data_IF_242900782272
#
_entry.id   IF_242900782272
#
_cell.length_a   1.000
_cell.length_b   1.000
_cell.length_c   1.000
_cell.angle_alpha   90.00
_cell.angle_beta   90.00
_cell.angle_gamma   90.00
#
_symmetry.space_group_name_H-M   'P 1'
#
loop_
_entity.id
_entity.type
_entity.pdbx_description
1 polymer ?
#
# COMPACT_ATOMS: atom_id res chain seq x y z
N UNK A 1 4.68 12.36 15.50
CA UNK A 1 3.96 10.51 15.73
C UNK A 1 4.34 10.53 14.04
N UNK A 2 4.70 9.21 13.97
CA UNK A 2 5.28 8.43 12.39
C UNK A 2 3.85 8.16 11.60
N UNK A 3 4.23 9.01 10.11
CA UNK A 3 3.11 8.91 9.26
C UNK A 3 3.27 6.92 9.15
N UNK A 4 2.22 6.43 9.88
CA UNK A 4 1.91 4.76 10.05
C UNK A 4 1.40 4.23 8.41
N UNK A 5 2.54 4.33 7.43
CA UNK A 5 1.87 3.63 6.51
C UNK A 5 1.58 2.40 6.62
N UNK A 6 0.58 1.94 6.52
CA UNK A 6 0.18 0.53 5.91
C UNK A 6 0.37 -0.33 4.94
N UNK A 7 1.48 -1.31 4.97
CA UNK A 7 2.15 -1.96 4.18
C UNK A 7 1.64 -3.27 4.39
N UNK A 8 1.44 -3.58 3.35
CA UNK A 8 0.79 -5.17 3.00
C UNK A 8 1.59 -6.12 1.77
N UNK A 9 1.57 -7.31 1.57
CA UNK A 9 2.40 -8.21 0.65
C UNK A 9 1.27 -8.38 0.03
N UNK A 10 2.06 -8.36 -0.92
CA UNK A 10 1.22 -8.97 -2.52
C UNK A 10 1.69 -10.30 -2.86
N UNK A 11 1.22 -10.89 -3.95
CA UNK A 11 1.59 -11.95 -4.81
C UNK A 11 1.64 -12.01 -6.60
N UNK A 12 2.45 -12.15 -6.85
CA UNK A 12 2.40 -12.54 -8.35
C UNK A 12 2.48 -14.04 -8.76
N UNK A 13 1.34 -14.15 -9.08
CA UNK A 13 0.56 -14.95 -9.58
C UNK A 13 1.16 -15.80 -10.61
N UNK A 14 2.51 -15.10 -11.54
CA UNK A 14 2.87 -16.13 -12.53
C UNK A 14 4.57 -16.51 -12.28
N UNK A 15 4.89 -16.04 -10.88
CA UNK A 15 5.92 -16.52 -10.11
C UNK A 15 5.99 -17.15 -8.98
N UNK A 16 4.41 -17.66 -8.57
CA UNK A 16 4.64 -18.34 -7.45
C UNK A 16 4.43 -19.40 -7.65
N UNK A 17 5.09 -20.65 -7.38
CA UNK A 17 5.00 -21.99 -7.26
C UNK A 17 4.97 -22.88 -6.01
N UNK A 18 3.89 -22.68 -5.22
CA UNK A 18 3.50 -23.66 -4.14
C UNK A 18 4.70 -24.83 -3.97
N UNK A 19 4.19 -25.17 -5.07
CA UNK A 19 4.71 -26.81 -5.26
C UNK A 19 6.17 -27.36 -4.91
N UNK A 20 7.17 -25.85 -5.43
CA UNK A 20 8.62 -25.86 -5.59
C UNK A 20 9.13 -25.19 -4.98
N UNK A 21 8.65 -24.48 -3.93
CA UNK A 21 9.23 -23.39 -3.00
C UNK A 21 9.53 -23.68 -1.51
N UNK A 22 8.91 -24.93 -1.21
CA UNK A 22 8.67 -25.62 0.75
C UNK A 22 7.99 -24.81 1.63
N UNK A 23 7.09 -23.78 0.72
CA UNK A 23 6.23 -22.75 1.84
C UNK A 23 7.41 -22.00 2.90
N UNK A 24 8.30 -21.62 2.11
CA UNK A 24 9.20 -20.97 3.33
C UNK A 24 8.36 -19.36 3.28
N UNK A 25 7.45 -18.45 2.47
CA UNK A 25 6.41 -17.55 3.05
C UNK A 25 5.71 -17.69 4.26
N UNK A 26 5.13 -19.01 4.44
CA UNK A 26 4.47 -19.49 5.77
C UNK A 26 5.21 -19.56 6.67
N UNK A 27 6.51 -20.53 6.89
CA UNK A 27 7.48 -20.75 8.02
C UNK A 27 7.84 -19.67 8.55
N UNK A 28 8.30 -18.05 7.38
CA UNK A 28 9.25 -17.35 7.89
C UNK A 28 8.01 -16.25 8.40
N UNK A 29 6.90 -16.40 8.29
CA UNK A 29 6.15 -15.01 8.72
C UNK A 29 6.12 -14.94 9.92
N UNK A 30 6.34 -13.88 10.72
CA UNK A 30 6.35 -13.75 12.38
C UNK A 30 4.79 -14.22 13.27
N UNK A 31 4.13 -13.43 11.91
CA UNK A 31 2.59 -13.38 12.56
C UNK A 31 2.15 -15.22 11.84
N UNK A 32 2.38 -15.97 11.50
CA UNK A 32 2.07 -17.16 11.13
C UNK A 32 3.00 -18.02 12.86
N UNK A 33 4.38 -17.44 12.50
CA UNK A 33 4.60 -18.18 14.17
C UNK A 33 4.25 -17.72 15.29
N UNK A 34 3.78 -16.72 15.14
CA UNK A 34 2.60 -16.08 16.52
C UNK A 34 1.35 -16.94 16.45
N UNK A 35 1.07 -18.01 15.96
CA UNK A 35 -0.35 -18.40 16.01
C UNK A 35 -1.63 -18.29 14.71
N UNK A 36 -1.44 -17.05 14.10
CA UNK A 36 -2.57 -16.26 13.26
C UNK A 36 -2.20 -16.67 11.69
N UNK A 37 -3.27 -16.69 11.53
CA UNK A 37 -3.33 -17.00 9.75
C UNK A 37 -3.07 -16.27 8.98
N UNK A 38 -2.01 -15.48 8.97
CA UNK A 38 -1.82 -14.46 7.65
C UNK A 38 -1.51 -15.05 6.33
N UNK A 39 -0.65 -16.33 6.91
CA UNK A 39 -0.45 -16.39 5.01
C UNK A 39 -0.97 -17.96 5.33
N UNK A 40 -1.82 -18.17 4.31
CA UNK A 40 -2.22 -19.81 4.30
C UNK A 40 -1.65 -20.25 2.52
N UNK A 41 -1.30 -21.22 2.93
CA UNK A 41 -0.42 -22.03 1.41
C UNK A 41 -0.48 -23.63 2.01
N UNK A 42 -0.89 -24.38 0.60
CA UNK A 42 -0.43 -26.33 0.64
C UNK A 42 0.23 -25.93 -0.20
N UNK A 43 0.98 -27.81 -0.21
CA UNK A 43 1.68 -28.03 -1.67
C UNK A 43 1.02 -27.88 -2.72
N UNK A 44 -0.81 -28.26 -2.38
CA UNK A 44 -1.23 -28.30 -3.80
C UNK A 44 -2.15 -27.07 -3.97
N UNK A 45 -1.68 -25.80 -3.01
CA UNK A 45 -2.19 -24.56 -3.78
C UNK A 45 -1.63 -24.08 -4.84
N UNK A 46 -3.01 -23.81 -5.68
CA UNK A 46 -2.02 -22.93 -6.74
C UNK A 46 -0.94 -21.77 -6.48
N UNK A 47 -2.08 -20.81 -6.05
CA UNK A 47 -1.09 -19.50 -5.26
C UNK A 47 -1.28 -19.97 -3.82
N UNK A 48 -0.54 -18.93 -3.60
CA UNK A 48 0.01 -18.39 -1.71
C UNK A 48 -1.64 -17.54 -1.43
N UNK A 49 -2.34 -17.79 -0.52
CA UNK A 49 -3.02 -17.00 -0.22
C UNK A 49 -2.14 -15.71 1.02
N UNK A 50 -2.99 -14.55 1.36
CA UNK A 50 -2.38 -13.97 2.46
C UNK A 50 -3.22 -12.73 2.49
N UNK A 51 -3.64 -12.91 4.03
CA UNK A 51 -4.23 -12.03 4.74
C UNK A 51 -4.08 -10.37 4.90
N UNK A 52 -4.88 -9.50 3.99
CA UNK A 52 -4.82 -8.24 4.44
C UNK A 52 -4.63 -7.42 5.72
N UNK A 53 -5.67 -7.97 6.74
CA UNK A 53 -5.59 -7.31 7.82
C UNK A 53 -4.50 -7.63 8.68
N UNK A 54 -4.05 -9.24 8.54
CA UNK A 54 -3.40 -9.31 9.73
C UNK A 54 -1.62 -9.45 9.04
N UNK A 55 -1.93 -8.73 7.68
CA UNK A 55 -0.14 -8.75 7.54
C UNK A 55 0.22 -7.18 7.56
N UNK A 56 1.67 -7.16 8.28
CA UNK A 56 2.55 -6.35 9.35
C UNK A 56 2.93 -5.49 8.01
N UNK A 57 3.70 -6.09 7.00
CA UNK A 57 4.15 -5.41 6.20
C UNK A 57 5.64 -5.57 6.60
N UNK A 58 5.79 -6.59 7.38
CA UNK A 58 7.63 -6.99 7.74
C UNK A 58 8.57 -7.63 6.52
N UNK A 59 8.11 -7.67 5.26
CA UNK A 59 9.31 -8.37 4.06
C UNK A 59 10.24 -9.31 4.43
N UNK A 60 9.57 -9.92 5.17
CA UNK A 60 10.47 -10.96 5.46
C UNK A 60 10.16 -12.12 4.57
N UNK A 61 8.98 -12.25 4.03
CA UNK A 61 8.67 -13.42 2.92
C UNK A 61 9.23 -12.94 1.87
N UNK A 62 9.58 -11.75 1.22
CA UNK A 62 9.68 -11.24 0.47
C UNK A 62 11.04 -11.96 0.14
N UNK A 63 12.19 -12.13 0.68
CA UNK A 63 13.84 -12.03 1.10
C UNK A 63 13.56 -13.27 1.17
N UNK A 64 12.95 -14.35 1.16
CA UNK A 64 12.98 -15.78 1.64
C UNK A 64 11.51 -16.55 0.62
N UNK A 65 11.49 -15.70 -0.50
CA UNK A 65 10.49 -16.25 -1.70
C UNK A 65 11.79 -16.54 -2.73
N UNK A 66 12.19 -17.87 -2.86
CA UNK A 66 13.14 -18.61 -3.66
C UNK A 66 12.64 -17.80 -5.20
N UNK A 67 11.08 -17.66 -5.38
CA UNK A 67 10.92 -16.88 -6.94
C UNK A 67 10.67 -15.76 -7.24
N UNK A 68 11.09 -14.80 -5.92
CA UNK A 68 10.73 -13.53 -6.09
C UNK A 68 9.36 -13.30 -6.43
N UNK A 69 8.46 -13.84 -5.98
CA UNK A 69 6.89 -13.85 -5.97
C UNK A 69 6.20 -12.88 -5.07
N UNK A 70 6.81 -12.40 -4.34
CA UNK A 70 6.27 -11.83 -3.20
C UNK A 70 6.73 -10.32 -3.19
N UNK A 71 5.83 -8.90 -3.05
CA UNK A 71 5.97 -7.58 -3.21
C UNK A 71 5.40 -6.87 -1.88
N UNK A 72 6.28 -5.65 -1.38
CA UNK A 72 4.75 -5.14 -0.31
C UNK A 72 4.58 -3.83 -1.31
N UNK A 73 3.38 -3.47 -1.15
CA UNK A 73 2.56 -2.54 -1.55
C UNK A 73 1.93 -1.46 -0.30
N UNK A 74 2.42 0.10 -0.51
CA UNK A 74 2.11 0.70 0.32
C UNK A 74 0.27 1.34 0.42
N UNK A 75 -0.61 0.82 1.63
CA UNK A 75 -1.45 1.65 1.21
C UNK A 75 -1.92 3.09 1.59
N UNK A 76 -2.83 3.82 0.79
CA UNK A 76 -3.54 4.83 1.12
C UNK A 76 -3.43 5.12 2.46
N UNK A 77 -2.48 5.23 3.36
CA UNK A 77 -3.03 6.07 4.94
C UNK A 77 -3.31 7.22 4.57
N UNK A 78 -4.12 7.81 5.81
CA UNK A 78 -4.41 9.43 6.41
C UNK A 78 -2.97 9.84 6.24
N UNK A 79 -2.33 10.52 5.82
CA UNK A 79 -1.43 11.01 5.86
C UNK A 79 -1.47 12.18 7.07
N UNK A 80 -0.34 12.52 7.91
CA UNK A 80 -0.42 13.93 9.60
C UNK A 80 -0.02 14.65 8.48
N UNK A 81 1.56 14.66 7.16
CA UNK A 81 2.67 15.23 7.00
C UNK A 81 2.04 15.68 5.93
N UNK A 82 2.36 17.12 5.54
CA UNK A 82 1.97 18.12 4.49
C UNK A 82 0.22 17.94 4.18
N UNK A 83 0.03 18.46 4.82
CA UNK A 83 -1.38 19.30 5.02
C UNK A 83 -1.58 20.88 4.81
N UNK A 84 -1.29 21.05 3.33
CA UNK A 84 -1.57 22.21 3.06
C UNK A 84 -2.92 23.07 3.21
N UNK A 85 -4.14 22.18 3.33
CA UNK A 85 -5.31 23.01 3.81
C UNK A 85 -6.52 22.02 4.34
N UNK A 86 -6.91 22.07 5.39
CA UNK A 86 -8.22 21.99 6.17
C UNK A 86 -9.37 22.73 6.56
N UNK A 87 -10.63 22.60 5.97
CA UNK A 87 -11.66 23.46 6.25
C UNK A 87 -11.98 23.67 7.63
N UNK A 88 -11.78 22.39 8.46
CA UNK A 88 -12.58 22.40 9.74
C UNK A 88 -11.68 21.04 10.62
N UNK A 89 -12.08 21.27 12.10
CA UNK A 89 -11.97 19.53 12.76
C UNK A 89 -12.31 18.63 12.16
N UNK A 90 -12.06 17.45 11.99
CA UNK A 90 -13.06 16.86 10.98
C UNK A 90 -13.62 16.43 9.95
N UNK A 91 -13.07 18.19 9.08
CA UNK A 91 -13.32 17.85 7.93
C UNK A 91 -12.78 17.26 6.41
N UNK A 92 -12.31 17.51 6.01
CA UNK A 92 -11.52 17.24 4.50
C UNK A 92 -10.99 18.26 4.94
N UNK A 93 -9.24 17.05 4.51
CA UNK A 93 -8.04 17.70 4.50
C UNK A 93 -7.09 17.79 3.29
N UNK A 94 -6.96 18.56 2.64
CA UNK A 94 -5.84 18.74 1.08
C UNK A 94 -4.58 18.53 1.83
N UNK A 95 -3.69 16.98 1.31
CA UNK A 95 -2.44 16.84 1.69
C UNK A 95 -1.90 17.39 0.01
N UNK A 96 -0.65 17.71 0.31
CA UNK A 96 0.20 18.29 -1.16
C UNK A 96 -0.65 19.42 -2.21
N UNK A 97 0.09 19.79 -3.18
CA UNK A 97 -0.68 20.73 -4.17
C UNK A 97 0.11 20.27 -5.25
N UNK A 98 -0.39 20.32 -6.78
CA UNK A 98 0.29 20.07 -8.19
C UNK A 98 0.72 21.29 -8.42
N UNK A 99 2.15 21.52 -8.86
CA UNK A 99 2.94 22.33 -9.15
C UNK A 99 2.85 22.31 -10.36
N UNK A 100 2.25 23.59 -11.50
CA UNK A 100 2.51 23.58 -12.65
C UNK A 100 3.96 24.20 -13.45
N UNK A 101 4.03 23.67 -14.74
CA UNK A 101 5.46 23.66 -15.11
C UNK A 101 5.21 25.03 -16.06
N UNK A 102 5.89 25.57 -16.74
CA UNK A 102 5.91 26.34 -17.64
C UNK A 102 6.21 25.54 -19.10
N UNK A 103 5.01 26.17 -20.19
CA UNK A 103 5.41 25.90 -21.54
C UNK A 103 4.72 24.09 -21.52
N UNK A 104 4.13 23.29 -20.69
CA UNK A 104 3.67 22.45 -20.54
C UNK A 104 2.28 22.53 -20.01
N UNK A 105 1.26 21.44 -20.36
CA UNK A 105 -0.13 21.22 -19.88
C UNK A 105 -0.49 20.46 -18.56
N UNK A 106 -0.59 20.67 -17.68
CA UNK A 106 -0.94 20.03 -16.09
C UNK A 106 -2.62 19.28 -16.11
N UNK A 107 -2.58 18.22 -16.48
CA UNK A 107 -3.84 17.34 -16.57
C UNK A 107 -3.93 17.07 -14.61
N UNK A 108 -5.22 16.99 -14.14
CA UNK A 108 -5.39 16.95 -12.86
C UNK A 108 -6.66 15.58 -12.98
N UNK A 109 -6.56 14.62 -12.49
CA UNK A 109 -7.37 13.09 -12.68
C UNK A 109 -7.32 12.71 -11.24
N UNK A 110 -9.16 12.09 -10.59
CA UNK A 110 -8.97 11.62 -9.95
C UNK A 110 -10.54 11.48 -9.49
N UNK A 111 -10.92 10.52 -8.51
CA UNK A 111 -12.58 10.89 -8.13
C UNK A 111 -13.12 12.44 -7.32
N UNK A 112 -14.42 11.75 -7.51
CA UNK A 112 -15.02 13.57 -6.81
C UNK A 112 -14.62 13.51 -5.72
N UNK A 113 -14.45 14.54 -4.76
CA UNK A 113 -14.49 14.82 -3.45
C UNK A 113 -12.98 14.64 -3.34
N UNK A 114 -11.92 14.26 -3.53
CA UNK A 114 -10.77 14.12 -3.62
C UNK A 114 -9.79 15.36 -3.65
N UNK A 115 -10.68 16.81 -4.05
CA UNK A 115 -10.12 17.84 -3.57
C UNK A 115 -9.77 18.77 -4.71
N UNK A 116 -9.74 18.19 -6.12
CA UNK A 116 -9.52 19.13 -7.49
C UNK A 116 -9.64 20.23 -7.26
N UNK A 117 -10.84 20.70 -7.02
CA UNK A 117 -11.74 22.38 -7.20
C UNK A 117 -10.45 22.48 -5.65
N UNK A 118 -10.68 22.02 -4.70
CA UNK A 118 -9.78 23.05 -3.74
C UNK A 118 -8.33 23.23 -3.86
N UNK A 119 -7.65 22.14 -4.53
CA UNK A 119 -6.30 22.71 -5.27
C UNK A 119 -6.10 23.96 -6.23
N UNK A 120 -7.08 23.56 -6.86
CA UNK A 120 -6.74 24.68 -8.53
C UNK A 120 -7.33 26.24 -7.52
N UNK A 121 -8.51 25.83 -6.38
CA UNK A 121 -8.16 27.63 -5.72
C UNK A 121 -7.30 27.95 -5.10
N UNK A 122 -6.45 27.02 -4.90
CA UNK A 122 -5.43 27.63 -3.90
C UNK A 122 -4.14 28.11 -4.62
N UNK A 123 -4.40 27.79 -5.68
CA UNK A 123 -3.32 27.60 -6.79
C UNK A 123 -3.67 29.13 -7.56
N UNK A 124 -5.05 29.37 -7.31
CA UNK A 124 -5.39 30.73 -8.08
C UNK A 124 -5.27 31.46 -6.76
N UNK A 125 -4.95 31.95 -5.70
CA UNK A 125 -5.00 32.52 -4.87
C UNK A 125 -6.34 32.69 -4.08
N UNK A 126 -7.16 31.85 -4.49
CA UNK A 126 -8.70 31.88 -3.27
C UNK A 126 -8.89 31.21 -2.53
#
# INVERSE_FOLDING_TARGET
MADKNTRIAIVNHDKCKPKKCRQECKKSCPVVRMGKLCIEVTPQSKIVWISESLCIGCGICIKKCPFGALSIVNLPSNLEKETTHRYCANSFKLHRLPIPRTGEVLGLVGTNGIGKSTALKILAGK
#
